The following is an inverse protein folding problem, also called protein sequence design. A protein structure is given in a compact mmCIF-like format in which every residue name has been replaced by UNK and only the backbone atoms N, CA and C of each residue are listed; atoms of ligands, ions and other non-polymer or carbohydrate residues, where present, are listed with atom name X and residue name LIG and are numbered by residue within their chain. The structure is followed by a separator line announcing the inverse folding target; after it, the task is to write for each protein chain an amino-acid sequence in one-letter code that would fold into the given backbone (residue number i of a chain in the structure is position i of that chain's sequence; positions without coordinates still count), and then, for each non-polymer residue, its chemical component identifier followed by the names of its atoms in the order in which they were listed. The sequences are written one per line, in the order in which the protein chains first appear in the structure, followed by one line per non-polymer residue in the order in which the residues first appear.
data_IF_042179262343
#
_entry.id   IF_042179262343
#
_cell.length_a   1.000
_cell.length_b   1.000
_cell.length_c   1.000
_cell.angle_alpha   90.00
_cell.angle_beta   90.00
_cell.angle_gamma   90.00
#
_symmetry.space_group_name_H-M   'P 1'
#
loop_
_entity.id
_entity.type
_entity.pdbx_description
1 polymer ?
#
# COMPACT_ATOMS: atom_id res chain seq x y z
N UNK A 1 1.57 20.84 -20.87
CA UNK A 1 2.69 20.64 -19.87
C UNK A 1 3.57 19.84 -21.24
N UNK A 2 4.86 20.34 -21.60
CA UNK A 2 5.82 19.70 -22.99
C UNK A 2 6.49 19.07 -22.06
N UNK A 3 6.26 17.73 -22.67
CA UNK A 3 7.28 16.74 -22.11
C UNK A 3 8.33 16.12 -23.22
N UNK A 4 9.64 16.61 -23.05
CA UNK A 4 10.76 15.94 -23.55
C UNK A 4 11.21 15.09 -22.82
N UNK A 5 11.50 13.77 -23.36
CA UNK A 5 12.05 12.35 -22.91
C UNK A 5 13.29 13.11 -23.88
N UNK A 6 14.32 12.42 -23.17
CA UNK A 6 15.29 12.40 -23.53
C UNK A 6 16.30 10.87 -23.90
N UNK A 7 15.80 9.79 -24.21
CA UNK A 7 16.40 8.43 -24.41
C UNK A 7 16.36 8.06 -25.63
N UNK A 8 17.86 8.41 -26.39
CA UNK A 8 17.35 7.89 -27.73
C UNK A 8 17.61 6.65 -28.14
N UNK A 9 17.33 5.98 -27.25
CA UNK A 9 17.15 4.34 -27.37
C UNK A 9 15.44 3.75 -27.23
N UNK A 10 15.35 3.36 -28.07
CA UNK A 10 13.83 2.50 -28.16
C UNK A 10 13.93 1.31 -27.12
N UNK A 11 12.94 1.21 -26.04
CA UNK A 11 12.96 0.51 -25.17
C UNK A 11 12.84 -0.87 -25.66
N UNK A 12 13.30 -1.70 -25.41
CA UNK A 12 13.76 -3.24 -25.76
C UNK A 12 11.49 -3.61 -25.75
N UNK A 13 11.56 -4.76 -26.69
CA UNK A 13 9.91 -4.64 -27.11
C UNK A 13 9.37 -4.99 -26.02
N UNK A 14 8.72 -4.51 -24.60
CA UNK A 14 7.72 -4.65 -24.16
C UNK A 14 6.26 -4.87 -24.48
N UNK A 15 6.34 -5.97 -25.15
CA UNK A 15 4.74 -6.47 -25.28
C UNK A 15 3.83 -6.00 -24.24
N UNK A 16 3.04 -4.96 -24.70
CA UNK A 16 2.26 -4.45 -24.58
C UNK A 16 0.90 -5.25 -24.03
N UNK A 17 0.08 -5.57 -22.86
CA UNK A 17 -1.00 -6.59 -22.48
C UNK A 17 0.02 -7.84 -22.24
N UNK A 18 1.00 -7.70 -22.05
CA UNK A 18 1.71 -9.22 -21.30
C UNK A 18 1.58 -9.17 -19.67
N UNK A 19 0.49 -10.03 -19.21
CA UNK A 19 0.10 -10.30 -17.82
C UNK A 19 1.37 -11.13 -17.33
N UNK A 20 1.89 -9.84 -16.65
CA UNK A 20 3.29 -10.83 -15.68
C UNK A 20 3.00 -11.78 -14.68
N UNK A 21 3.80 -13.22 -14.77
CA UNK A 21 3.75 -14.49 -14.20
C UNK A 21 4.62 -14.32 -12.97
N UNK A 22 4.88 -14.87 -11.97
CA UNK A 22 5.73 -15.23 -10.77
C UNK A 22 6.75 -15.51 -11.71
N UNK A 23 6.57 -16.24 -12.93
CA UNK A 23 8.21 -16.74 -13.67
C UNK A 23 8.65 -15.34 -14.22
N UNK A 24 7.86 -15.02 -15.09
CA UNK A 24 8.44 -13.59 -15.93
C UNK A 24 9.24 -13.15 -14.94
N UNK A 25 8.22 -12.89 -13.42
CA UNK A 25 9.20 -11.58 -12.38
C UNK A 25 10.51 -12.18 -11.87
N UNK A 26 10.35 -13.59 -11.51
CA UNK A 26 11.71 -14.20 -10.60
C UNK A 26 12.88 -14.39 -11.98
N UNK A 27 12.43 -14.62 -13.51
CA UNK A 27 13.46 -14.53 -14.65
C UNK A 27 13.81 -13.22 -15.18
N UNK A 28 13.52 -12.38 -14.56
CA UNK A 28 13.92 -10.99 -15.04
C UNK A 28 15.06 -10.54 -13.95
N UNK A 29 16.17 -10.17 -15.21
CA UNK A 29 17.39 -9.96 -14.60
C UNK A 29 17.54 -9.03 -13.43
N UNK A 30 16.95 -7.71 -13.45
CA UNK A 30 16.52 -6.73 -12.59
C UNK A 30 15.71 -6.75 -11.20
N UNK A 31 15.06 -7.94 -11.33
CA UNK A 31 14.62 -8.52 -10.36
C UNK A 31 15.10 -9.09 -8.78
N UNK A 32 15.29 -8.19 -8.01
CA UNK A 32 15.73 -8.57 -7.08
C UNK A 32 15.32 -9.01 -5.43
N UNK A 33 15.68 -10.03 -4.76
CA UNK A 33 15.24 -9.92 -3.31
C UNK A 33 15.79 -9.40 -1.97
N UNK A 34 15.75 -9.43 -1.07
CA UNK A 34 16.47 -9.05 0.05
C UNK A 34 15.87 -10.73 0.96
N UNK A 35 16.56 -11.28 1.06
CA UNK A 35 16.47 -12.64 1.88
C UNK A 35 16.97 -12.08 3.31
N UNK A 36 16.12 -12.38 4.68
CA UNK A 36 16.38 -12.31 6.08
C UNK A 36 16.34 -13.53 6.41
N UNK A 37 16.80 -13.97 7.33
CA UNK A 37 17.37 -15.23 7.53
C UNK A 37 16.14 -15.39 8.47
N UNK A 38 15.82 -16.77 9.35
CA UNK A 38 15.36 -17.04 10.45
C UNK A 38 15.83 -16.61 11.99
N UNK A 39 14.88 -15.79 12.94
CA UNK A 39 15.68 -15.11 13.64
C UNK A 39 16.47 -16.24 15.15
N UNK A 40 16.23 -17.19 14.55
CA UNK A 40 17.56 -18.36 15.14
C UNK A 40 18.63 -18.87 14.26
N UNK A 41 18.44 -17.92 13.22
CA UNK A 41 19.65 -18.07 12.72
C UNK A 41 20.74 -16.57 12.83
N UNK A 42 21.78 -16.64 12.83
CA UNK A 42 22.91 -15.98 12.70
C UNK A 42 23.46 -15.62 11.46
N UNK A 43 22.90 -14.51 10.86
CA UNK A 43 23.33 -14.01 9.67
C UNK A 43 22.73 -12.44 9.19
N UNK A 44 23.79 -12.12 8.10
CA UNK A 44 23.03 -10.83 7.19
C UNK A 44 22.13 -10.93 6.34
N UNK A 45 21.07 -9.57 6.28
CA UNK A 45 20.41 -10.34 5.59
C UNK A 45 21.07 -9.97 3.49
N UNK A 46 20.70 -10.59 2.70
CA UNK A 46 21.12 -10.72 1.48
C UNK A 46 20.32 -10.44 0.59
N UNK A 47 20.56 -9.70 -0.09
CA UNK A 47 20.08 -9.08 -1.74
C UNK A 47 20.96 -10.02 -2.89
N UNK A 48 19.49 -10.80 -3.61
CA UNK A 48 19.48 -11.74 -4.10
C UNK A 48 19.21 -11.31 -5.78
N UNK A 49 19.52 -12.25 -6.33
CA UNK A 49 19.46 -12.04 -8.30
C UNK A 49 18.19 -13.33 -8.62
N UNK A 50 17.28 -13.66 -8.36
CA UNK A 50 16.45 -14.63 -8.50
C UNK A 50 16.94 -15.44 -9.73
N UNK A 51 16.77 -14.96 -10.55
CA UNK A 51 17.29 -15.55 -12.45
C UNK A 51 18.58 -15.84 -12.30
N UNK A 52 19.45 -15.81 -11.40
CA UNK A 52 20.89 -16.22 -11.47
C UNK A 52 21.06 -17.34 -10.65
N UNK A 53 20.00 -17.95 -10.16
CA UNK A 53 19.33 -19.22 -8.83
C UNK A 53 18.75 -19.95 -9.53
N UNK A 54 18.57 -21.52 -9.39
CA UNK A 54 17.89 -21.99 -9.48
C UNK A 54 16.46 -22.38 -8.86
N UNK A 55 15.17 -22.65 -9.90
CA UNK A 55 13.70 -22.08 -9.49
C UNK A 55 13.58 -22.15 -7.43
N UNK A 56 14.23 -23.30 -7.45
CA UNK A 56 14.09 -24.24 -5.58
C UNK A 56 14.47 -22.95 -4.91
N UNK A 57 15.62 -22.43 -5.29
CA UNK A 57 16.20 -21.06 -4.29
C UNK A 57 15.60 -19.99 -3.25
N UNK A 58 14.29 -19.92 -4.12
CA UNK A 58 13.27 -19.10 -2.88
C UNK A 58 12.01 -19.96 -3.11
N UNK A 59 11.66 -20.70 -1.96
CA UNK A 59 11.13 -21.56 -1.16
C UNK A 59 9.49 -21.20 -1.48
N UNK A 60 8.68 -21.88 -2.47
CA UNK A 60 7.16 -21.57 -2.31
C UNK A 60 6.90 -20.51 -3.16
N UNK A 61 8.13 -19.83 -4.23
CA UNK A 61 8.05 -18.36 -4.59
C UNK A 61 7.75 -17.34 -3.83
N UNK A 62 7.55 -17.37 -2.92
CA UNK A 62 6.69 -16.46 -1.98
C UNK A 62 7.74 -15.45 -1.27
N UNK A 63 7.75 -13.85 -1.48
CA UNK A 63 8.17 -12.79 -1.21
C UNK A 63 7.21 -11.96 -0.65
N UNK A 64 7.37 -11.24 0.20
CA UNK A 64 6.48 -10.19 1.09
C UNK A 64 7.57 -9.05 -0.38
N UNK A 65 6.33 -7.88 -0.28
CA UNK A 65 6.92 -6.84 -0.75
C UNK A 65 7.01 -5.50 0.64
N UNK A 66 7.66 -4.50 0.54
CA UNK A 66 7.71 -3.24 1.57
C UNK A 66 7.45 -1.92 0.94
N UNK A 67 6.52 -1.26 0.59
CA UNK A 67 5.76 -0.29 0.21
C UNK A 67 6.02 0.55 1.44
N UNK A 68 6.51 1.60 1.41
CA UNK A 68 6.58 3.21 2.09
C UNK A 68 7.32 4.43 1.26
N UNK A 69 7.78 4.85 1.98
CA UNK A 69 8.22 6.62 1.64
C UNK A 69 9.62 7.27 2.44
N UNK A 70 10.60 7.00 1.33
CA UNK A 70 12.04 7.49 1.46
C UNK A 70 12.29 8.36 1.97
N UNK A 71 11.43 9.46 1.55
CA UNK A 71 11.72 10.80 1.74
C UNK A 71 11.82 11.66 0.24
N UNK A 72 12.01 12.99 0.72
CA UNK A 72 12.22 13.92 -0.51
C UNK A 72 13.24 14.34 -0.82
N UNK A 73 14.31 13.91 -0.19
CA UNK A 73 15.31 14.06 -0.92
C UNK A 73 16.09 12.53 -0.47
N UNK A 74 16.96 11.98 -1.44
CA UNK A 74 17.76 10.62 -1.87
C UNK A 74 18.94 10.64 -1.44
N UNK A 75 19.38 12.00 -1.15
CA UNK A 75 20.51 12.56 -0.38
C UNK A 75 20.39 12.56 1.56
N UNK A 76 19.30 12.93 1.82
CA UNK A 76 18.45 12.65 3.34
C UNK A 76 18.29 11.76 4.21
N UNK A 77 18.45 12.04 4.85
CA UNK A 77 18.55 10.87 5.82
C UNK A 77 19.21 9.39 5.34
N UNK A 78 20.56 9.35 4.82
CA UNK A 78 21.13 7.73 4.58
C UNK A 78 21.55 7.30 6.05
N UNK A 79 21.73 6.27 5.63
CA UNK A 79 21.40 5.26 6.63
C UNK A 79 22.71 3.92 6.22
N UNK A 80 23.97 3.98 7.04
CA UNK A 80 24.28 2.60 7.34
C UNK A 80 23.85 1.57 7.73
N UNK A 81 23.79 0.39 6.29
CA UNK A 81 23.27 -1.21 6.51
C UNK A 81 24.60 -1.70 6.28
N UNK A 82 25.68 -1.31 5.98
CA UNK A 82 26.56 -2.69 5.74
C UNK A 82 26.71 -3.44 6.84
N UNK A 83 26.29 -3.54 8.29
CA UNK A 83 26.86 -3.78 9.29
C UNK A 83 25.81 -5.49 9.57
N UNK A 84 24.58 -5.13 8.40
CA UNK A 84 23.40 -6.00 8.62
C UNK A 84 23.07 -6.77 6.91
N UNK A 85 23.37 -5.89 5.72
CA UNK A 85 23.06 -6.31 4.77
C UNK A 85 23.94 -6.57 3.82
N UNK A 86 24.37 -7.44 3.14
CA UNK A 86 25.32 -7.83 2.02
C UNK A 86 25.00 -7.74 0.26
N UNK A 87 25.44 -7.77 -0.53
CA UNK A 87 25.08 -8.43 -1.43
C UNK A 87 25.44 -10.00 -1.63
N UNK A 88 25.15 -10.55 -2.84
CA UNK A 88 24.96 -12.10 -3.47
C UNK A 88 26.59 -11.90 -3.57
N UNK A 89 27.33 -11.00 -4.43
CA UNK A 89 28.82 -11.57 -4.08
C UNK A 89 29.95 -10.91 -2.65
N UNK A 90 28.90 -11.39 -1.47
CA UNK A 90 29.21 -11.06 -0.20
C UNK A 90 29.99 -9.40 -0.19
N UNK A 91 29.69 -8.51 -0.65
CA UNK A 91 30.08 -7.00 -0.26
C UNK A 91 28.98 -6.37 0.54
N UNK A 92 29.52 -5.08 0.70
CA UNK A 92 28.80 -4.23 2.06
C UNK A 92 27.90 -3.47 1.10
N UNK A 93 26.50 -3.17 1.52
CA UNK A 93 25.33 -2.27 0.76
C UNK A 93 25.86 -0.96 0.85
N UNK A 94 25.86 -0.30 -0.18
CA UNK A 94 25.68 1.24 0.10
C UNK A 94 24.79 1.91 1.00
N UNK A 95 25.34 3.08 1.90
CA UNK A 95 23.72 3.63 2.92
C UNK A 95 22.82 3.86 1.80
N UNK A 96 21.85 3.79 2.71
CA UNK A 96 20.33 3.88 1.56
C UNK A 96 19.55 5.22 2.40
N UNK A 97 19.17 6.25 1.35
CA UNK A 97 17.91 7.12 1.96
C UNK A 97 16.56 6.33 2.91
N UNK A 98 16.68 6.52 4.13
CA UNK A 98 15.90 6.16 4.88
C UNK A 98 15.48 6.83 6.10
N UNK A 99 14.50 7.76 6.54
CA UNK A 99 14.35 8.53 7.75
C UNK A 99 14.11 7.43 8.66
N UNK A 100 15.06 8.63 9.96
CA UNK A 100 15.46 7.81 11.59
C UNK A 100 14.10 7.29 12.25
N UNK A 101 13.01 7.88 11.92
CA UNK A 101 11.75 7.54 12.50
C UNK A 101 11.54 5.73 12.34
N UNK A 102 11.77 5.43 10.98
CA UNK A 102 11.19 4.83 10.05
C UNK A 102 12.31 2.91 10.65
N UNK A 103 13.66 3.35 11.00
CA UNK A 103 14.64 2.34 11.08
C UNK A 103 14.12 1.41 11.29
N UNK A 104 13.75 1.54 13.25
CA UNK A 104 13.22 1.03 14.18
C UNK A 104 11.74 -0.22 13.93
N UNK A 105 10.90 0.30 13.10
CA UNK A 105 9.86 -0.12 12.88
C UNK A 105 10.11 -1.36 11.50
N UNK A 106 10.80 -0.67 10.91
CA UNK A 106 11.53 -1.45 9.60
C UNK A 106 12.37 -2.61 9.75
N UNK A 107 13.21 -2.42 10.94
CA UNK A 107 14.43 -3.78 11.63
C UNK A 107 12.94 -4.76 12.14
N UNK A 108 12.40 -4.69 12.46
CA UNK A 108 11.52 -5.14 13.77
C UNK A 108 10.66 -5.96 12.77
N UNK A 109 9.95 -5.62 11.84
CA UNK A 109 9.19 -5.75 10.68
C UNK A 109 9.84 -7.40 9.97
N UNK A 110 11.28 -6.73 9.52
CA UNK A 110 11.92 -8.13 8.94
C UNK A 110 12.28 -8.87 10.19
N UNK A 111 12.63 -8.86 11.37
CA UNK A 111 13.10 -9.75 12.36
C UNK A 111 12.18 -10.73 12.74
N UNK A 112 10.67 -10.15 12.56
CA UNK A 112 9.28 -11.11 12.99
C UNK A 112 8.87 -11.22 11.76
N UNK A 113 9.31 -11.68 10.54
CA UNK A 113 9.13 -11.87 8.94
C UNK A 113 9.87 -12.51 7.99
N UNK A 114 10.33 -13.34 8.72
CA UNK A 114 12.19 -14.03 7.74
C UNK A 114 11.46 -14.73 6.53
N UNK A 115 12.46 -14.33 5.70
CA UNK A 115 12.09 -15.08 4.20
C UNK A 115 12.43 -14.26 3.03
N UNK A 116 11.98 -14.07 2.10
CA UNK A 116 12.24 -12.88 1.17
C UNK A 116 11.42 -11.73 0.65
N UNK A 117 11.90 -10.71 0.57
CA UNK A 117 11.78 -9.40 0.59
C UNK A 117 12.29 -8.82 -0.54
N UNK A 118 10.51 -7.70 -1.69
CA UNK A 118 11.13 -6.95 -2.42
C UNK A 118 10.88 -5.70 -1.19
N UNK A 119 12.10 -4.74 -1.95
CA UNK A 119 12.13 -3.03 -1.05
C UNK A 119 12.21 -2.69 -1.95
N UNK A 120 12.03 -1.21 -2.34
CA UNK A 120 12.78 -0.46 -3.61
C UNK A 120 14.01 -0.06 -3.45
N UNK A 121 14.44 0.34 -2.39
CA UNK A 121 15.81 1.08 -2.40
C UNK A 121 16.63 0.22 -2.17
N UNK A 122 16.45 -1.17 -1.88
CA UNK A 122 17.37 -2.35 -1.69
C UNK A 122 17.21 -3.23 -3.04
N UNK A 123 16.10 -3.01 -3.91
CA UNK A 123 15.92 -4.06 -4.96
C UNK A 123 15.85 -3.46 -6.23
N UNK A 124 15.75 -2.25 -6.36
CA UNK A 124 15.71 -1.16 -7.56
C UNK A 124 17.24 -0.62 -7.59
N UNK A 125 17.68 -0.72 -8.48
CA UNK A 125 18.70 0.05 -9.51
C UNK A 125 18.00 1.94 -10.10
N UNK A 126 18.91 1.77 -10.41
CA UNK A 126 18.47 4.07 -11.02
C UNK A 126 17.75 3.67 -12.36
N UNK A 127 18.10 2.50 -12.88
CA UNK A 127 17.81 2.01 -14.21
C UNK A 127 16.60 0.65 -14.42
N UNK A 128 16.12 0.42 -12.92
CA UNK A 128 14.64 -0.70 -13.00
C UNK A 128 13.44 -0.24 -13.57
N UNK A 129 13.44 -1.10 -14.86
CA UNK A 129 12.29 -1.00 -15.37
C UNK A 129 10.88 -0.08 -14.72
N UNK A 130 9.95 0.34 -15.06
CA UNK A 130 8.88 0.39 -13.93
C UNK A 130 8.03 -0.24 -14.66
N UNK A 131 7.95 -1.16 -16.05
CA UNK A 131 6.76 -2.10 -15.97
C UNK A 131 7.10 -3.34 -14.86
N UNK A 132 8.46 -3.34 -14.23
CA UNK A 132 8.36 -4.54 -13.89
C UNK A 132 7.64 -4.90 -12.45
N UNK A 133 7.22 -3.58 -11.91
CA UNK A 133 6.84 -3.32 -10.65
C UNK A 133 5.33 -3.90 -10.41
N UNK A 134 4.68 -4.05 -11.57
CA UNK A 134 3.18 -4.40 -11.54
C UNK A 134 3.33 -6.18 -11.13
N UNK A 135 4.71 -6.80 -11.86
CA UNK A 135 4.99 -8.00 -11.50
C UNK A 135 5.39 -8.39 -10.38
N UNK A 136 5.96 -7.19 -9.52
CA UNK A 136 6.40 -7.09 -8.26
C UNK A 136 5.43 -7.62 -7.26
N UNK A 137 4.45 -6.56 -7.35
CA UNK A 137 3.46 -6.01 -6.72
C UNK A 137 2.51 -7.29 -7.05
N UNK A 138 1.99 -7.52 -7.68
CA UNK A 138 0.86 -8.54 -8.12
C UNK A 138 1.28 -10.10 -7.69
N UNK A 139 2.60 -10.03 -7.66
CA UNK A 139 2.95 -12.04 -7.66
C UNK A 139 3.51 -11.49 -6.31
N UNK A 140 3.50 -10.58 -5.41
CA UNK A 140 3.80 -10.60 -3.71
C UNK A 140 2.71 -10.99 -2.95
N UNK A 141 3.16 -11.79 -2.05
CA UNK A 141 2.22 -12.83 -1.06
C UNK A 141 1.16 -11.99 0.05
N UNK A 142 2.17 -10.78 0.72
CA UNK A 142 1.34 -9.72 1.16
C UNK A 142 2.99 -9.00 0.91
N UNK A 143 2.13 -7.67 0.86
CA UNK A 143 2.49 -6.57 0.77
C UNK A 143 2.57 -5.49 1.98
N UNK A 144 3.62 -4.97 2.44
CA UNK A 144 3.49 -4.24 3.83
C UNK A 144 3.41 -2.91 3.31
N UNK A 145 2.58 -1.85 3.80
CA UNK A 145 2.70 -0.67 3.63
C UNK A 145 3.07 0.37 4.86
N UNK A 146 4.34 0.86 4.87
CA UNK A 146 4.69 1.56 6.38
C UNK A 146 4.65 3.24 5.97
N UNK A 147 3.15 3.16 6.33
CA UNK A 147 2.81 4.93 6.04
C UNK A 147 3.22 6.01 7.23
N UNK A 148 3.02 7.00 6.78
CA UNK A 148 3.49 8.19 7.73
C UNK A 148 2.41 8.97 8.62
N UNK A 149 1.71 7.87 9.00
CA UNK A 149 0.71 8.25 9.86
C UNK A 149 1.52 8.50 11.57
N UNK A 150 0.56 8.39 12.39
CA UNK A 150 0.70 8.45 13.68
C UNK A 150 0.00 6.72 14.08
N UNK A 151 0.89 6.13 15.16
CA UNK A 151 0.95 4.73 15.53
C UNK A 151 -1.07 4.30 16.18
N UNK A 152 -1.30 5.67 17.04
CA UNK A 152 -3.02 5.53 17.61
C UNK A 152 -3.45 5.49 16.41
N UNK A 153 -3.30 6.07 14.99
CA UNK A 153 -4.37 5.92 14.25
C UNK A 153 -4.79 4.51 13.76
N UNK A 154 -3.09 3.74 13.73
CA UNK A 154 -3.60 2.33 13.29
C UNK A 154 -4.04 1.63 14.20
N UNK A 155 -3.51 1.47 15.62
CA UNK A 155 -4.20 1.24 17.02
C UNK A 155 -5.40 1.38 17.23
N UNK A 156 -6.20 2.41 16.70
CA UNK A 156 -7.09 3.13 17.01
C UNK A 156 -8.33 1.89 16.03
N UNK A 157 -7.94 1.73 14.88
CA UNK A 157 -8.63 1.13 13.78
C UNK A 157 -8.07 -0.68 14.28
N UNK A 158 -7.29 -1.09 14.79
CA UNK A 158 -7.07 -2.33 14.71
C UNK A 158 -7.49 -3.23 16.56
N UNK A 159 -7.03 -2.04 17.56
CA UNK A 159 -7.47 -2.51 18.69
C UNK A 159 -8.69 -1.82 19.12
N UNK A 160 -8.72 -0.61 19.04
CA UNK A 160 -9.54 0.02 19.97
C UNK A 160 -11.09 0.33 19.69
N UNK A 161 -11.33 0.36 18.25
CA UNK A 161 -12.68 0.40 17.21
C UNK A 161 -13.22 -1.22 17.89
N UNK A 162 -12.43 -2.67 17.32
CA UNK A 162 -12.89 -3.62 17.53
C UNK A 162 -13.14 -3.88 19.05
N UNK A 163 -12.74 -3.60 20.06
CA UNK A 163 -12.78 -3.23 21.67
C UNK A 163 -14.06 -2.61 21.99
N UNK A 164 -13.81 -1.54 21.52
CA UNK A 164 -15.51 -0.98 22.04
C UNK A 164 -16.68 -1.58 21.98
N UNK A 165 -17.15 -1.42 22.85
CA UNK A 165 -18.95 -2.01 23.40
C UNK A 165 -19.76 -1.60 22.36
N UNK A 166 -19.14 -0.12 21.64
CA UNK A 166 -19.92 0.36 20.41
C UNK A 166 -19.58 -0.80 19.42
N UNK A 167 -18.92 -1.33 19.47
CA UNK A 167 -18.62 -2.12 17.91
C UNK A 167 -20.12 -3.25 18.28
N UNK A 168 -20.31 -3.72 19.04
CA UNK A 168 -21.39 -4.97 19.47
C UNK A 168 -22.99 -4.26 19.78
N UNK A 169 -23.02 -3.45 20.59
CA UNK A 169 -24.18 -2.24 20.80
C UNK A 169 -23.99 -0.94 19.54
N UNK A 170 -23.55 -0.73 18.99
CA UNK A 170 -23.03 0.09 17.94
C UNK A 170 -25.08 0.33 16.78
N UNK A 171 -25.24 -1.05 16.60
CA UNK A 171 -26.39 -0.95 15.72
C UNK A 171 -27.57 -0.70 16.51
N UNK A 172 -27.73 -1.10 17.45
CA UNK A 172 -28.68 -0.47 18.87
C UNK A 172 -29.01 0.92 19.04
N UNK A 173 -27.32 1.49 19.59
CA UNK A 173 -27.22 2.81 20.13
C UNK A 173 -27.27 3.94 18.87
N UNK A 174 -27.16 3.40 17.52
CA UNK A 174 -27.17 4.12 16.67
C UNK A 174 -28.68 4.20 16.01
N UNK A 175 -29.31 3.22 15.98
CA UNK A 175 -30.95 3.09 16.01
C UNK A 175 -31.57 4.34 16.74
N UNK A 176 -31.12 3.81 18.01
CA UNK A 176 -31.96 4.93 18.75
C UNK A 176 -31.01 6.36 19.10
N UNK A 177 -29.90 6.37 18.36
CA UNK A 177 -29.63 8.48 18.29
C UNK A 177 -29.95 8.26 16.93
N UNK A 178 -30.20 7.70 15.81
CA UNK A 178 -31.28 7.75 14.74
C UNK A 178 -32.73 8.36 15.06
N UNK A 179 -33.26 7.42 15.78
CA UNK A 179 -34.57 7.87 16.39
C UNK A 179 -34.79 8.78 17.31
N UNK A 180 -33.79 9.69 18.24
CA UNK A 180 -33.48 10.57 18.73
C UNK A 180 -33.47 12.39 18.25
N UNK A 181 -32.60 11.76 16.65
CA UNK A 181 -32.44 13.06 15.91
C UNK A 181 -33.35 13.43 15.22
N UNK A 182 -35.04 12.11 14.59
CA UNK A 182 -35.64 11.80 14.20
C UNK A 182 -36.91 13.08 14.98
N UNK A 183 -36.78 12.80 16.54
CA UNK A 183 -37.79 13.20 17.29
C UNK A 183 -37.48 14.66 17.86
N UNK A 184 -35.90 15.25 17.25
CA UNK A 184 -35.31 16.66 17.72
C UNK A 184 -34.83 16.81 19.01
N UNK A 185 -34.10 14.69 18.86
CA UNK A 185 -33.40 14.98 20.50
C UNK A 185 -31.92 14.72 20.10
N UNK A 186 -30.76 15.77 21.36
CA UNK A 186 -29.59 15.36 20.93
C UNK A 186 -28.90 13.79 20.90
N UNK A 187 -28.00 13.51 19.83
CA UNK A 187 -27.34 11.94 20.32
C UNK A 187 -26.75 12.14 21.63
N UNK A 188 -26.28 10.98 22.49
CA UNK A 188 -25.42 10.88 23.70
C UNK A 188 -24.11 11.42 23.11
N UNK A 189 -23.66 12.23 24.49
CA UNK A 189 -22.45 12.71 23.94
C UNK A 189 -21.28 11.87 24.00
N UNK A 190 -21.18 10.56 24.81
CA UNK A 190 -19.78 9.64 23.96
C UNK A 190 -20.16 9.46 22.92
N UNK A 191 -21.37 9.04 22.08
CA UNK A 191 -21.18 8.72 20.85
C UNK A 191 -20.39 9.58 20.25
N UNK A 192 -20.70 10.57 20.21
CA UNK A 192 -20.14 11.77 19.69
C UNK A 192 -18.92 11.89 19.65
N UNK A 193 -18.49 12.40 20.64
CA UNK A 193 -16.72 11.77 20.81
C UNK A 193 -16.19 10.88 20.25
N UNK A 194 -16.75 9.71 20.35
CA UNK A 194 -16.43 8.50 19.49
C UNK A 194 -15.94 8.89 18.30
N UNK A 195 -16.99 9.15 17.85
CA UNK A 195 -16.79 9.23 16.36
C UNK A 195 -16.12 10.38 15.40
N UNK A 196 -16.26 11.34 16.76
CA UNK A 196 -15.15 12.60 15.65
C UNK A 196 -13.49 11.69 16.26
N UNK A 197 -13.51 11.15 17.27
CA UNK A 197 -12.29 10.63 17.25
C UNK A 197 -11.78 9.76 16.29
N UNK A 198 -12.40 8.51 15.84
CA UNK A 198 -12.49 7.97 14.49
C UNK A 198 -12.65 8.43 13.27
N UNK A 199 -13.03 9.67 13.14
CA UNK A 199 -12.85 10.89 12.11
C UNK A 199 -11.62 10.98 11.85
N UNK A 200 -10.74 11.66 13.52
CA UNK A 200 -9.72 11.89 13.04
C UNK A 200 -8.61 11.26 12.19
N UNK A 201 -8.56 9.78 13.45
CA UNK A 201 -8.08 9.10 13.18
C UNK A 201 -7.62 8.46 11.33
N UNK A 202 -9.25 8.39 11.04
CA UNK A 202 -9.27 7.81 9.75
C UNK A 202 -8.63 9.14 8.57
N UNK A 203 -8.74 10.39 9.19
CA UNK A 203 -8.15 11.72 8.73
C UNK A 203 -7.07 11.50 8.46
N UNK A 204 -5.47 11.12 9.69
CA UNK A 204 -4.44 11.04 10.02
C UNK A 204 -3.88 9.92 9.06
N UNK A 205 -4.90 8.67 8.51
CA UNK A 205 -4.34 7.17 7.91
C UNK A 205 -4.33 8.30 6.37
N UNK A 206 -5.18 8.85 6.13
CA UNK A 206 -5.71 9.63 4.48
C UNK A 206 -4.52 10.15 4.24
N UNK A 207 -4.81 11.62 5.01
CA UNK A 207 -3.81 12.49 4.89
C UNK A 207 -2.10 12.60 4.98
N UNK A 208 -1.90 11.13 5.25
CA UNK A 208 -0.25 11.13 5.14
C UNK A 208 -0.31 10.82 3.33
N UNK A 209 1.32 10.73 3.70
CA UNK A 209 2.12 11.25 2.11
C UNK A 209 2.07 10.12 1.53
N UNK A 210 2.34 8.99 1.86
CA UNK A 210 1.81 7.52 1.36
C UNK A 210 0.86 7.65 0.29
N UNK A 211 -0.47 7.97 0.50
CA UNK A 211 -2.18 8.11 -0.27
C UNK A 211 -1.42 9.17 -1.04
N UNK A 212 -0.99 10.37 -0.77
CA UNK A 212 -0.31 11.46 -1.86
C UNK A 212 0.58 11.16 -3.04
N UNK A 213 1.13 9.94 -3.18
CA UNK A 213 1.49 9.59 -3.93
C UNK A 213 0.93 8.35 -5.32
N UNK A 214 0.91 8.53 -6.78
CA UNK A 214 0.21 7.89 -7.69
C UNK A 214 0.87 6.62 -7.51
N UNK A 215 2.05 6.23 -7.36
CA UNK A 215 2.60 5.17 -7.21
C UNK A 215 2.31 3.58 -6.36
N UNK A 216 1.46 4.26 -4.99
CA UNK A 216 1.09 3.78 -4.03
C UNK A 216 0.02 2.77 -4.15
N UNK A 217 -0.90 3.47 -5.23
CA UNK A 217 -1.71 2.49 -5.49
C UNK A 217 -1.81 1.45 -6.28
N UNK A 218 -0.44 0.87 -7.30
CA UNK A 218 -0.27 -0.07 -7.73
C UNK A 218 0.04 -0.96 -6.32
N UNK A 219 0.64 -0.98 -5.16
CA UNK A 219 0.94 -1.25 -4.30
C UNK A 219 -0.40 -1.88 -3.12
N UNK A 220 -1.30 -0.81 -3.13
CA UNK A 220 -2.73 -1.14 -2.22
C UNK A 220 -3.35 -2.08 -3.40
N UNK A 221 -3.50 -2.06 -4.49
CA UNK A 221 -4.57 -2.89 -5.75
C UNK A 221 -3.84 -3.54 -6.37
N UNK A 222 -2.62 -3.98 -6.64
CA UNK A 222 -2.32 -5.48 -7.45
C UNK A 222 -1.99 -6.27 -5.94
N UNK A 223 -1.30 -5.90 -4.54
CA UNK A 223 -0.98 -7.60 -3.80
C UNK A 223 -2.46 -7.87 -3.24
N UNK A 224 -2.34 -9.70 -3.23
CA UNK A 224 -3.64 -10.29 -2.52
C UNK A 224 -3.86 -9.86 -1.16
N UNK A 225 -2.80 -8.90 -0.50
CA UNK A 225 -3.17 -8.87 0.75
C UNK A 225 -2.08 -7.56 1.03
N UNK A 226 -2.78 -6.23 1.62
CA UNK A 226 -2.13 -5.40 1.91
C UNK A 226 -1.95 -4.93 3.52
N UNK A 227 -1.03 -5.10 4.11
CA UNK A 227 -1.32 -4.82 5.87
C UNK A 227 -0.26 -3.51 5.91
N UNK A 228 -0.85 -2.66 6.34
CA UNK A 228 -1.00 -0.93 6.62
C UNK A 228 -0.41 -1.17 8.50
N UNK A 229 0.93 -0.65 8.12
CA UNK A 229 1.77 -0.04 10.22
C UNK A 229 1.94 1.31 10.02
N UNK A 230 2.24 2.03 11.11
CA UNK A 230 2.50 3.25 10.98
C UNK A 230 4.04 3.47 10.96
N UNK A 231 5.24 3.79 10.22
CA UNK A 231 6.34 4.03 10.34
C UNK A 231 7.06 4.04 11.92
N UNK A 232 6.79 4.94 12.78
CA UNK A 232 6.47 5.17 14.16
C UNK A 232 6.39 3.54 15.29
N UNK A 233 5.24 2.74 14.63
CA UNK A 233 4.50 2.14 15.63
C UNK A 233 5.77 1.14 16.20
N UNK A 234 6.87 1.00 15.89
CA UNK A 234 7.86 -0.19 17.07
C UNK A 234 7.06 -1.43 17.02
N UNK A 235 6.02 -1.90 16.23
CA UNK A 235 5.10 -3.04 16.17
C UNK A 235 4.82 -3.68 17.08
N UNK A 236 3.19 -3.31 16.98
CA UNK A 236 2.34 -4.50 18.68
C UNK A 236 0.91 -4.20 17.34
N UNK A 237 1.18 -2.98 16.02
CA UNK A 237 -0.28 -2.48 15.48
C UNK A 237 -0.14 -2.47 14.51
N UNK A 238 -1.30 -3.04 13.50
CA UNK A 238 -1.11 -3.14 12.17
C UNK A 238 -2.76 -3.37 11.83
N UNK A 239 -3.09 -3.20 10.59
CA UNK A 239 -4.56 -3.60 10.23
C UNK A 239 -4.20 -3.78 8.70
N UNK A 240 -5.31 -4.79 8.15
CA UNK A 240 -5.07 -5.04 6.59
C UNK A 240 -5.68 -3.97 5.90
N UNK A 241 -5.75 -3.24 4.95
CA UNK A 241 -6.45 -2.93 4.16
C UNK A 241 -8.06 -2.87 3.51
N UNK A 242 -8.22 -4.29 3.52
CA UNK A 242 -9.22 -4.71 3.72
C UNK A 242 -10.08 -4.36 5.08
N UNK A 243 -9.42 -4.48 5.95
CA UNK A 243 -10.36 -4.45 7.31
C UNK A 243 -10.50 -3.01 7.54
N UNK A 244 -9.42 -2.08 7.09
CA UNK A 244 -9.77 -0.96 6.77
C UNK A 244 -10.39 -0.40 6.41
N UNK A 245 -10.95 -0.86 5.07
CA UNK A 245 -12.13 -0.56 4.63
C UNK A 245 -13.46 -0.68 5.12
N UNK A 246 -13.67 -1.96 5.16
CA UNK A 246 -14.64 -2.56 6.02
C UNK A 246 -15.36 -1.58 7.04
N UNK A 247 -13.84 -1.23 8.03
CA UNK A 247 -14.27 -0.80 9.68
C UNK A 247 -14.54 0.68 9.06
N UNK A 248 -14.04 1.38 7.73
CA UNK A 248 -14.57 2.40 7.82
C UNK A 248 -15.39 3.03 6.96
N UNK A 249 -15.93 2.25 6.17
CA UNK A 249 -17.74 2.06 5.76
C UNK A 249 -18.31 1.76 6.77
N UNK A 250 -18.38 1.23 7.74
CA UNK A 250 -19.35 1.08 8.63
C UNK A 250 -19.04 2.38 9.51
N UNK A 251 -18.30 2.38 9.90
CA UNK A 251 -17.69 4.15 10.74
C UNK A 251 -18.36 5.57 10.16
N UNK A 252 -18.10 5.57 8.84
CA UNK A 252 -18.91 6.38 7.62
C UNK A 252 -20.39 6.84 7.94
N UNK A 253 -20.69 5.22 7.96
CA UNK A 253 -22.31 4.91 7.50
C UNK A 253 -23.28 5.82 8.94
N UNK A 254 -22.16 5.45 10.06
CA UNK A 254 -22.89 5.77 11.46
C UNK A 254 -22.42 6.98 11.70
N UNK A 255 -21.24 7.96 11.42
CA UNK A 255 -20.69 9.22 11.08
C UNK A 255 -22.05 10.48 10.45
N UNK A 256 -22.32 10.02 9.14
CA UNK A 256 -22.90 10.68 8.55
C UNK A 256 -24.49 10.81 9.29
N UNK A 257 -25.31 9.59 9.51
CA UNK A 257 -26.20 9.48 10.48
C UNK A 257 -26.39 10.77 11.87
N UNK A 258 -25.07 10.25 12.25
CA UNK A 258 -25.18 11.28 13.49
C UNK A 258 -24.75 12.46 13.64
N UNK A 259 -23.75 12.99 12.60
CA UNK A 259 -23.43 14.14 12.60
C UNK A 259 -23.85 15.41 11.98
N UNK A 260 -24.46 14.70 10.88
CA UNK A 260 -25.38 15.92 9.71
C UNK A 260 -24.73 16.96 9.72
N UNK A 261 -23.23 16.91 9.51
CA UNK A 261 -22.63 18.19 9.01
C UNK A 261 -21.68 17.67 7.52
N UNK A 262 -22.20 18.90 6.43
CA UNK A 262 -21.66 18.24 5.04
C UNK A 262 -20.43 18.38 5.04
N UNK A 263 -20.10 19.71 5.50
CA UNK A 263 -18.50 19.93 5.23
C UNK A 263 -17.07 19.16 5.68
N UNK A 264 -17.43 18.10 7.02
CA UNK A 264 -16.56 17.29 7.48
C UNK A 264 -16.72 15.62 6.73
N UNK A 265 -17.75 15.46 6.22
CA UNK A 265 -17.69 14.11 5.80
C UNK A 265 -17.19 13.93 4.26
N UNK A 266 -16.24 14.91 3.18
CA UNK A 266 -16.57 14.86 2.44
C UNK A 266 -15.19 13.94 1.89
N UNK A 267 -14.16 14.24 2.84
CA UNK A 267 -12.40 13.83 2.47
C UNK A 267 -12.60 12.47 2.93
N UNK A 268 -13.29 11.74 3.84
CA UNK A 268 -12.94 10.05 3.90
C UNK A 268 -13.95 9.83 3.72
N UNK A 269 -15.74 10.12 2.82
CA UNK A 269 -16.30 9.55 1.92
C UNK A 269 -15.37 8.93 0.64
N UNK A 270 -14.39 10.42 0.14
CA UNK A 270 -13.00 10.31 -0.89
C UNK A 270 -12.19 9.06 -0.51
N UNK A 271 -12.14 8.78 0.44
CA UNK A 271 -11.00 7.55 1.23
C UNK A 271 -11.40 6.39 0.38
N UNK A 272 -13.04 6.06 1.20
CA UNK A 272 -13.49 4.90 0.99
C UNK A 272 -13.53 4.39 -0.70
N UNK A 273 -14.22 5.42 -0.95
CA UNK A 273 -14.54 5.80 -2.61
C UNK A 273 -13.31 4.94 -3.59
N UNK A 274 -12.23 6.10 -3.05
CA UNK A 274 -11.02 5.60 -3.60
C UNK A 274 -10.66 4.62 -3.49
N UNK A 275 -10.23 3.98 -2.56
CA UNK A 275 -9.92 2.74 -1.83
C UNK A 275 -10.63 1.24 -2.78
N UNK A 276 -11.66 1.72 -2.76
CA UNK A 276 -12.89 0.43 -3.36
C UNK A 276 -12.46 0.49 -5.15
N UNK A 277 -12.52 1.65 -5.59
CA UNK A 277 -12.35 2.32 -6.88
C UNK A 277 -11.09 1.55 -7.42
N UNK A 278 -10.31 1.70 -6.69
CA UNK A 278 -8.33 0.78 -7.08
C UNK A 278 -8.56 -0.54 -6.48
N UNK A 279 -9.29 -0.48 -5.62
CA UNK A 279 -9.49 -2.71 -5.18
C UNK A 279 -10.31 -3.13 -6.45
N UNK A 280 -11.48 -2.65 -6.71
CA UNK A 280 -12.41 -3.29 -7.19
C UNK A 280 -11.36 -2.85 -9.42
N UNK A 281 -10.96 -2.09 -9.33
CA UNK A 281 -10.25 -1.90 -10.72
C UNK A 281 -9.11 -3.54 -11.22
N UNK A 282 -8.45 -3.60 -9.65
CA UNK A 282 -7.21 -4.79 -9.55
C UNK A 282 -8.00 -6.25 -9.89
N UNK A 283 -8.92 -6.15 -8.88
CA UNK A 283 -9.70 -7.35 -8.77
C UNK A 283 -10.25 -8.46 -9.95
N UNK A 284 -11.36 -6.72 -10.57
CA UNK A 284 -11.56 -7.35 -12.15
C UNK A 284 -10.75 -7.98 -12.77
N UNK A 285 -9.75 -6.88 -13.23
CA UNK A 285 -8.77 -7.42 -13.82
C UNK A 285 -7.98 -8.56 -14.04
N UNK A 286 -8.09 -9.42 -12.46
CA UNK A 286 -7.43 -10.73 -12.12
C UNK A 286 -8.16 -11.75 -12.49
N UNK A 287 -9.53 -11.19 -13.01
CA UNK A 287 -10.75 -12.35 -12.88
C UNK A 287 -11.04 -12.67 -13.94
N UNK A 288 -10.60 -11.96 -15.00
CA UNK A 288 -11.23 -12.27 -16.42
C UNK A 288 -10.37 -13.63 -17.50
N UNK A 289 -11.24 -14.82 -17.40
CA UNK A 289 -11.20 -15.56 -18.53
C UNK A 289 -11.54 -14.73 -19.58
N UNK A 290 -10.41 -15.52 -20.52
CA UNK A 290 -10.43 -14.66 -22.54
C UNK A 290 -11.87 -14.95 -23.06
N UNK A 291 -12.96 -14.23 -22.54
CA UNK A 291 -13.90 -13.56 -23.45
C UNK A 291 -13.91 -12.90 -24.02
N UNK A 292 -13.39 -12.14 -25.30
CA UNK A 292 -13.15 -11.03 -25.87
C UNK A 292 -14.82 -10.88 -25.89
N UNK A 293 -14.91 -9.38 -25.32
CA UNK A 293 -16.10 -8.76 -24.80
C UNK A 293 -15.72 -7.33 -24.63
N UNK A 294 -16.20 -6.52 -25.40
CA UNK A 294 -16.04 -5.35 -25.13
C UNK A 294 -16.46 -4.52 -23.69
N UNK A 295 -17.10 -5.30 -22.87
CA UNK A 295 -17.46 -5.17 -21.55
C UNK A 295 -15.95 -5.08 -20.70
N UNK A 296 -15.02 -5.53 -20.76
CA UNK A 296 -13.64 -5.74 -20.51
C UNK A 296 -12.99 -4.23 -18.76
N UNK A 297 -14.14 -3.16 -18.93
CA UNK A 297 -13.93 -2.49 -18.35
C UNK A 297 -15.14 -2.09 -18.36
N UNK A 298 -16.18 -2.23 -17.52
CA UNK A 298 -17.29 -1.76 -17.14
C UNK A 298 -18.15 -0.56 -16.69
N UNK A 299 -16.55 0.25 -15.81
CA UNK A 299 -16.30 1.49 -15.32
C UNK A 299 -14.78 2.34 -15.65
N UNK A 300 -14.42 1.72 -16.58
CA UNK A 300 -13.16 2.15 -17.30
C UNK A 300 -13.38 3.77 -17.61
N UNK A 301 -13.91 4.71 -17.69
CA UNK A 301 -14.50 6.43 -17.79
C UNK A 301 -14.61 6.60 -16.17
N UNK A 302 -15.01 5.52 -15.94
CA UNK A 302 -15.61 6.36 -14.35
C UNK A 302 -13.91 6.33 -13.75
N UNK A 303 -13.00 5.10 -13.64
CA UNK A 303 -11.83 4.74 -13.01
C UNK A 303 -10.97 6.24 -13.49
N UNK A 304 -11.08 6.33 -14.95
CA UNK A 304 -10.27 7.16 -15.59
C UNK A 304 -10.76 8.47 -14.94
N UNK A 305 -11.69 8.61 -14.72
CA UNK A 305 -12.39 10.35 -14.39
C UNK A 305 -11.56 10.31 -12.71
N UNK A 306 -12.23 9.05 -12.36
CA UNK A 306 -10.90 9.33 -10.48
C UNK A 306 -9.72 9.71 -10.54
N UNK A 307 -9.00 8.97 -11.44
CA UNK A 307 -7.51 9.31 -11.96
C UNK A 307 -7.88 10.74 -12.30
N UNK A 308 -8.13 11.13 -13.08
CA UNK A 308 -7.82 12.35 -13.64
C UNK A 308 -8.69 13.57 -12.45
N UNK A 309 -9.20 13.60 -11.20
CA UNK A 309 -9.70 14.00 -10.18
C UNK A 309 -8.76 13.76 -8.68
N UNK A 310 -7.78 13.07 -9.32
CA UNK A 310 -6.58 12.70 -7.92
C UNK A 310 -5.89 13.69 -7.65
N UNK A 311 -5.76 14.58 -6.63
CA UNK A 311 -4.64 15.21 -6.30
C UNK A 311 -3.12 14.80 -5.99
N UNK A 312 -3.29 13.47 -6.74
CA UNK A 312 -1.71 12.50 -6.24
C UNK A 312 -1.19 13.56 -6.75
N UNK A 313 0.32 13.30 -6.62
CA UNK A 313 1.80 13.82 -7.19
C UNK A 313 2.34 12.34 -7.48
N UNK A 314 3.44 12.84 -8.34
CA UNK A 314 4.49 12.11 -9.13
C UNK A 314 5.92 13.07 -9.54
N UNK A 315 6.77 12.39 -9.00
CA UNK A 315 8.32 13.16 -9.19
C UNK A 315 8.04 12.96 -11.16
N UNK A 316 7.37 12.15 -12.02
CA UNK A 316 7.99 11.72 -13.65
C UNK A 316 6.30 11.60 -13.96
N UNK A 317 5.86 12.31 -14.93
CA UNK A 317 4.60 12.41 -15.67
C UNK A 317 4.50 10.56 -16.04
N UNK A 318 5.70 9.97 -16.42
CA UNK A 318 5.74 8.49 -16.40
C UNK A 318 5.00 7.78 -15.28
N UNK A 319 5.70 8.01 -14.59
CA UNK A 319 5.08 7.08 -13.13
C UNK A 319 3.77 7.12 -13.37
N UNK A 320 3.25 8.14 -13.21
CA UNK A 320 1.62 8.37 -12.68
C UNK A 320 0.96 7.71 -13.99
N UNK A 321 1.16 7.19 -15.47
CA UNK A 321 1.44 6.71 -16.76
C UNK A 321 1.52 4.94 -16.12
N UNK A 322 2.79 5.16 -15.96
CA UNK A 322 2.78 3.22 -15.61
C UNK A 322 1.72 2.87 -14.05
N UNK A 323 2.08 3.64 -13.02
CA UNK A 323 1.11 3.61 -12.42
C UNK A 323 -0.10 3.07 -12.68
N UNK A 324 -1.10 3.35 -13.41
CA UNK A 324 -2.59 3.50 -13.26
C UNK A 324 -2.45 2.51 -14.87
N UNK A 325 -1.50 2.58 -15.97
CA UNK A 325 -1.40 1.46 -17.02
C UNK A 325 -0.94 -0.10 -15.80
N UNK A 326 -0.32 0.00 -14.79
CA UNK A 326 0.02 -1.73 -14.14
C UNK A 326 -1.44 -1.98 -13.10
N UNK A 327 -2.17 -1.40 -12.92
CA UNK A 327 -3.30 -1.27 -12.60
C UNK A 327 -4.19 -1.35 -13.64
N UNK A 328 -4.49 -1.03 -14.43
CA UNK A 328 -5.31 -1.99 -15.31
C UNK A 328 -5.32 -2.57 -16.18
N UNK A 329 -3.99 -2.97 -15.81
CA UNK A 329 -3.30 -4.56 -17.05
C UNK A 329 -3.37 -4.19 -18.27
N UNK A 330 -3.17 -3.01 -18.84
CA UNK A 330 -2.68 -2.71 -20.09
C UNK A 330 -1.39 -2.30 -20.77
#
# INVERSE_FOLDING_TARGET
MTITSTSDEPPVDIEIGKLWTLDDTFSHPDFRLLYVPPKDEHGKMMIITPSEHEPSYVPDRKFYALSHLWGTDPNDNLWEVSDFIIDENGDTVEPIPMRKEKRKTFIKLLQDNSGYWWIDILCCRTDTPPVIMRGVYGCCHTCFAMIDCPSKAIEYFSIVLPQSELHDKSAAIIDLNVARMRWGEPPFSDTKSFLMEGCKHARDIWECRWFSRVWTMQELALPSSVILLSETCGMLCYISADSLCSKQHDFWFYFDVVIYKKDEGDSAMALQKHLSILRNAAHKSQGFEEKPNYDRFPNLDWLLTQFSLSERSCSFAEDYVYGVLGILEL
#
